data_IF_181121675586
#
_entry.id   IF_181121675586
#
_cell.length_a   1.000
_cell.length_b   1.000
_cell.length_c   1.000
_cell.angle_alpha   90.00
_cell.angle_beta   90.00
_cell.angle_gamma   90.00
#
_symmetry.space_group_name_H-M   'P 1'
#
loop_
_entity.id
_entity.type
_entity.pdbx_description
1 polymer ?
#
# COMPACT_ATOMS: atom_id res chain seq x y z
N UNK A 1 11.75 -30.86 8.99
CA UNK A 1 10.67 -30.49 8.06
C UNK A 1 9.96 -29.17 8.75
N UNK A 2 9.69 -27.82 8.18
CA UNK A 2 9.55 -26.74 8.74
C UNK A 2 8.38 -26.63 8.87
N UNK A 3 7.73 -26.88 10.05
CA UNK A 3 6.23 -27.49 10.46
C UNK A 3 5.52 -25.99 10.86
N UNK A 4 5.99 -25.25 10.80
CA UNK A 4 5.54 -23.95 11.14
C UNK A 4 5.64 -22.83 9.72
N UNK A 5 4.46 -22.06 9.20
CA UNK A 5 4.28 -20.97 8.30
C UNK A 5 5.73 -20.04 8.51
N UNK A 6 6.44 -20.06 7.98
CA UNK A 6 7.73 -19.32 7.90
C UNK A 6 6.87 -17.50 7.69
N UNK A 7 6.28 -17.24 9.07
CA UNK A 7 6.34 -15.69 9.29
C UNK A 7 7.30 -14.52 8.53
N UNK A 8 8.24 -14.38 9.08
CA UNK A 8 9.77 -13.59 8.40
C UNK A 8 10.11 -13.73 7.25
N UNK A 9 9.60 -15.12 6.08
CA UNK A 9 9.91 -14.93 4.99
C UNK A 9 8.68 -14.06 4.53
N UNK A 10 7.60 -14.51 4.68
CA UNK A 10 6.40 -13.87 4.33
C UNK A 10 6.39 -12.28 4.30
N UNK A 11 6.84 -11.54 5.79
CA UNK A 11 6.96 -10.32 5.88
C UNK A 11 7.87 -9.62 4.77
N UNK A 12 9.14 -9.84 4.84
CA UNK A 12 10.47 -9.84 3.91
C UNK A 12 9.75 -9.81 2.59
N UNK A 13 9.35 -10.80 2.31
CA UNK A 13 8.02 -10.39 0.62
C UNK A 13 7.25 -9.84 1.05
N UNK A 14 6.65 -9.52 1.80
CA UNK A 14 5.65 -7.88 1.38
C UNK A 14 6.31 -6.68 1.61
N UNK A 15 7.25 -6.67 2.22
CA UNK A 15 8.13 -5.60 2.36
C UNK A 15 8.94 -5.19 0.59
N UNK A 16 9.62 -6.79 -0.05
CA UNK A 16 10.41 -6.19 -0.80
C UNK A 16 9.57 -6.01 -2.15
N UNK A 17 8.56 -7.53 -2.31
CA UNK A 17 7.63 -7.21 -3.74
C UNK A 17 6.41 -6.65 -3.22
N UNK A 18 5.55 -6.57 -2.25
CA UNK A 18 4.41 -6.14 -2.18
C UNK A 18 4.64 -4.40 -2.45
N UNK A 19 5.95 -3.57 -1.49
CA UNK A 19 6.33 -2.13 -1.27
C UNK A 19 6.80 -2.06 -3.13
N UNK A 20 7.76 -2.78 -3.19
CA UNK A 20 8.18 -2.43 -4.97
C UNK A 20 7.77 -2.54 -5.93
N UNK A 21 7.10 -3.32 -6.29
CA UNK A 21 5.79 -3.52 -7.19
C UNK A 21 4.95 -2.18 -7.16
N UNK A 22 4.56 -2.05 -6.09
CA UNK A 22 3.23 -0.71 -5.74
C UNK A 22 4.24 0.12 -6.68
N UNK A 23 5.60 0.53 -5.53
CA UNK A 23 6.12 1.41 -5.95
C UNK A 23 6.56 1.72 -7.67
N UNK A 24 7.08 0.61 -8.23
CA UNK A 24 7.31 0.26 -9.43
C UNK A 24 5.87 1.10 -10.33
N UNK A 25 5.02 0.35 -10.49
CA UNK A 25 3.97 0.78 -11.00
C UNK A 25 3.06 2.33 -10.31
N UNK A 26 3.75 2.43 -8.76
CA UNK A 26 3.21 3.93 -8.87
C UNK A 26 4.35 4.66 -9.48
N UNK A 27 5.28 4.70 -10.03
CA UNK A 27 6.13 5.33 -10.91
C UNK A 27 5.54 5.68 -12.05
N UNK A 28 4.88 4.57 -12.65
CA UNK A 28 4.37 4.59 -13.84
C UNK A 28 3.02 5.39 -13.86
N UNK A 29 2.22 4.95 -12.94
CA UNK A 29 0.89 6.39 -12.38
C UNK A 29 1.81 7.66 -12.49
N UNK A 30 2.87 8.46 -11.60
CA UNK A 30 3.53 9.33 -11.80
C UNK A 30 3.90 10.09 -12.83
N UNK A 31 4.79 9.77 -13.94
CA UNK A 31 4.86 9.62 -14.52
C UNK A 31 4.04 9.97 -15.93
N UNK A 32 2.65 9.14 -15.86
CA UNK A 32 1.67 9.60 -16.93
C UNK A 32 1.08 10.51 -16.30
N UNK A 33 0.75 10.73 -14.79
CA UNK A 33 0.20 12.20 -14.75
C UNK A 33 1.01 12.98 -14.50
N UNK A 34 2.51 13.17 -14.52
CA UNK A 34 3.44 14.03 -14.96
C UNK A 34 3.09 14.55 -16.27
N UNK A 35 3.01 13.49 -17.33
CA UNK A 35 2.95 14.03 -18.82
C UNK A 35 1.43 14.87 -19.13
N UNK A 36 -0.06 14.46 -18.22
CA UNK A 36 -1.62 14.59 -18.59
C UNK A 36 -1.51 15.60 -17.81
N UNK A 37 -1.02 16.15 -16.44
CA UNK A 37 -1.27 17.20 -15.78
C UNK A 37 -1.22 18.55 -15.95
N UNK A 38 -0.64 19.11 -16.66
CA UNK A 38 -1.21 20.56 -17.25
C UNK A 38 -2.40 20.14 -18.67
N UNK A 39 -2.88 19.32 -19.35
CA UNK A 39 -3.89 19.45 -19.45
C UNK A 39 -5.20 19.12 -18.94
N UNK A 40 -5.54 18.78 -18.16
CA UNK A 40 -6.41 18.32 -16.83
C UNK A 40 -6.83 19.08 -15.99
N UNK A 41 -5.52 19.84 -15.09
CA UNK A 41 -5.38 20.39 -13.83
C UNK A 41 -5.59 19.83 -12.35
N UNK A 42 -6.48 20.06 -12.16
CA UNK A 42 -7.33 19.07 -10.78
C UNK A 42 -7.82 17.87 -11.28
N UNK A 43 -8.91 17.93 -12.39
CA UNK A 43 -9.40 16.74 -12.56
C UNK A 43 -8.53 15.41 -12.43
N UNK A 44 -7.44 16.17 -13.30
CA UNK A 44 -6.50 14.93 -13.49
C UNK A 44 -5.68 14.96 -12.32
N UNK A 45 -5.16 15.51 -11.21
CA UNK A 45 -5.66 15.47 -9.97
C UNK A 45 -6.06 14.25 -9.25
N UNK A 46 -7.56 14.36 -9.25
CA UNK A 46 -8.58 13.94 -8.60
C UNK A 46 -8.21 12.06 -9.27
N UNK A 47 -8.99 12.03 -10.52
CA UNK A 47 -8.40 10.81 -11.09
C UNK A 47 -7.42 9.97 -11.51
N UNK A 48 -6.18 10.30 -11.25
CA UNK A 48 -4.55 9.88 -10.93
C UNK A 48 -4.43 9.27 -9.53
N UNK A 49 -5.58 10.54 -8.92
CA UNK A 49 -5.08 10.10 -7.47
C UNK A 49 -5.93 8.95 -7.02
N UNK A 50 -7.14 8.83 -7.29
CA UNK A 50 -8.08 7.20 -7.67
C UNK A 50 -7.37 6.22 -8.16
N UNK A 51 -6.84 6.54 -9.07
CA UNK A 51 -5.99 5.36 -9.68
C UNK A 51 -4.61 4.80 -8.89
N UNK A 52 -4.32 5.75 -8.54
CA UNK A 52 -3.02 5.43 -7.37
C UNK A 52 -3.60 4.67 -6.37
N UNK A 53 -4.82 4.79 -5.66
CA UNK A 53 -4.92 3.95 -4.85
C UNK A 53 -5.41 2.88 -5.56
N UNK A 54 -6.31 2.50 -6.75
CA UNK A 54 -6.89 1.37 -7.02
C UNK A 54 -5.54 0.53 -7.27
N UNK A 55 -3.99 1.08 -7.50
CA UNK A 55 -3.22 0.20 -8.22
C UNK A 55 -2.71 -0.41 -6.57
N UNK A 56 -2.70 0.44 -5.36
CA UNK A 56 -2.17 -0.25 -4.18
C UNK A 56 -3.23 -0.86 -3.56
N UNK A 57 -4.41 -1.20 -4.41
CA UNK A 57 -5.19 -1.79 -3.69
C UNK A 57 -5.24 -3.46 -4.16
N UNK A 58 -4.84 -3.20 -6.19
CA UNK A 58 -4.91 -4.37 -6.57
C UNK A 58 -3.95 -5.09 -6.80
N UNK A 59 -2.59 -4.18 -6.13
CA UNK A 59 -0.97 -5.35 -5.97
C UNK A 59 -1.15 -5.84 -4.32
N UNK A 60 -1.37 -5.18 -3.75
CA UNK A 60 -1.94 -5.72 -2.52
C UNK A 60 -3.27 -6.80 -2.04
N UNK A 61 -3.71 -6.74 -3.42
CA UNK A 61 -4.62 -7.60 -2.87
C UNK A 61 -4.18 -9.27 -3.62
N UNK A 62 -3.60 -8.63 -5.00
CA UNK A 62 -2.96 -10.14 -5.78
C UNK A 62 -1.69 -11.04 -5.04
N UNK A 63 -1.38 -10.03 -4.31
CA UNK A 63 0.08 -10.41 -3.18
C UNK A 63 -0.76 -11.09 -1.74
N UNK A 64 -1.92 -10.50 -1.47
CA UNK A 64 -2.19 -11.39 -0.01
C UNK A 64 -3.13 -12.41 -0.55
N UNK A 65 -4.39 -12.36 -1.15
CA UNK A 65 -4.69 -13.37 -1.61
C UNK A 65 -3.62 -14.35 -1.90
N UNK A 66 -2.94 -14.58 -2.74
CA UNK A 66 -1.78 -15.47 -3.05
C UNK A 66 -0.87 -16.41 -1.81
N UNK A 67 -0.42 -15.34 -1.11
CA UNK A 67 -0.21 -15.60 0.43
C UNK A 67 -1.46 -16.47 1.44
N UNK A 68 -2.56 -16.08 1.40
CA UNK A 68 -4.03 -16.35 1.90
C UNK A 68 -4.21 -17.71 2.34
N UNK A 69 -4.06 -18.46 0.25
CA UNK A 69 -4.52 -19.65 -0.11
C UNK A 69 -3.20 -20.42 0.24
N UNK A 70 -1.82 -19.91 0.29
CA UNK A 70 -1.03 -20.82 0.66
C UNK A 70 -0.70 -20.75 2.20
N UNK A 71 -1.06 -19.96 2.64
CA UNK A 71 -0.96 -20.16 4.43
C UNK A 71 -2.03 -21.72 4.95
N UNK A 72 -3.72 -21.72 4.01
CA UNK A 72 -4.95 -22.18 4.45
C UNK A 72 -4.47 -23.45 4.07
N UNK A 73 -3.60 -23.70 2.62
CA UNK A 73 -3.48 -25.15 1.94
C UNK A 73 -1.96 -25.73 3.54
N UNK A 74 -1.03 -24.77 3.80
CA UNK A 74 -0.17 -25.38 4.99
C UNK A 74 -0.94 -25.80 5.76
N UNK A 75 -1.99 -24.86 6.42
CA UNK A 75 -2.37 -25.50 8.01
C UNK A 75 -3.39 -26.69 7.18
N UNK A 76 -4.47 -26.50 6.52
CA UNK A 76 -5.29 -27.99 6.18
C UNK A 76 -4.33 -29.05 6.47
N UNK A 77 -3.06 -29.31 5.24
CA UNK A 77 -2.45 -30.22 4.94
C UNK A 77 -1.03 -30.74 5.79
N UNK A 78 -0.18 -29.98 6.31
CA UNK A 78 0.46 -29.69 7.59
C UNK A 78 0.39 -29.35 8.89
N UNK A 79 -1.08 -28.98 9.71
CA UNK A 79 -1.55 -29.06 10.75
C UNK A 79 -0.42 -27.91 11.06
N UNK A 80 -0.54 -26.72 10.11
CA UNK A 80 0.55 -25.89 10.88
C UNK A 80 -0.73 -24.93 11.67
N UNK A 81 -0.21 -24.01 12.79
CA UNK A 81 -1.13 -22.63 13.54
C UNK A 81 -1.86 -21.88 12.03
N UNK A 82 -3.57 -22.11 12.72
CA UNK A 82 -4.33 -20.59 12.27
C UNK A 82 -3.62 -19.55 12.20
N UNK A 83 -3.69 -18.63 10.90
CA UNK A 83 -3.17 -17.62 11.23
C UNK A 83 -3.69 -16.18 10.36
N UNK A 84 -5.35 -16.18 10.32
CA UNK A 84 -5.99 -15.11 9.31
C UNK A 84 -6.29 -14.09 9.36
N UNK A 85 -5.52 -13.82 10.64
CA UNK A 85 -5.29 -12.06 10.73
C UNK A 85 -3.94 -11.72 10.51
N UNK A 86 -3.15 -12.90 9.55
CA UNK A 86 -1.58 -12.08 9.43
C UNK A 86 -1.84 -11.39 8.26
N UNK A 87 -2.72 -11.18 7.77
CA UNK A 87 -3.16 -10.16 6.29
C UNK A 87 -2.53 -8.89 7.42
N UNK A 88 -2.68 -8.51 8.48
CA UNK A 88 -2.29 -7.18 9.07
C UNK A 88 -1.10 -6.59 8.80
N UNK A 89 -0.35 -7.79 9.23
CA UNK A 89 0.78 -7.84 9.68
C UNK A 89 1.69 -7.55 8.30
N UNK A 90 1.07 -8.38 6.64
CA UNK A 90 1.30 -8.10 6.19
C UNK A 90 1.54 -6.97 5.28
N UNK A 91 0.46 -5.99 5.34
CA UNK A 91 0.05 -5.06 5.38
C UNK A 91 0.63 -3.54 5.75
N UNK A 92 0.68 -3.96 6.83
CA UNK A 92 1.94 -2.78 8.17
C UNK A 92 3.45 -3.07 7.59
N UNK A 93 4.69 -4.48 6.96
CA UNK A 93 5.24 -4.38 6.87
C UNK A 93 5.52 -3.66 5.26
N UNK A 94 4.33 -4.28 4.30
CA UNK A 94 4.41 -3.22 3.24
C UNK A 94 4.26 -1.38 3.38
N UNK A 95 3.63 -1.28 4.21
CA UNK A 95 3.13 0.11 4.63
C UNK A 95 4.56 1.07 5.10
N UNK A 96 5.97 -0.17 5.70
CA UNK A 96 6.89 0.47 6.41
C UNK A 96 7.43 1.89 6.37
N UNK A 97 7.82 1.80 4.23
CA UNK A 97 8.80 2.50 3.73
C UNK A 97 8.04 3.62 3.46
N UNK A 98 6.62 3.93 3.69
CA UNK A 98 5.60 4.99 3.47
C UNK A 98 6.10 5.75 4.88
N UNK A 99 6.13 5.05 6.06
CA UNK A 99 6.02 5.44 7.08
C UNK A 99 7.00 5.91 7.53
N UNK A 100 8.13 5.45 7.50
CA UNK A 100 9.82 5.91 7.34
C UNK A 100 10.24 7.17 6.77
N UNK A 101 9.57 7.36 5.46
CA UNK A 101 9.42 8.03 4.77
C UNK A 101 8.57 9.58 5.40
N UNK A 102 7.62 9.47 5.69
CA UNK A 102 6.77 10.09 6.08
C UNK A 102 7.50 11.08 8.13
N UNK A 103 8.66 10.05 8.56
CA UNK A 103 8.21 10.74 9.87
C UNK A 103 10.29 11.44 9.47
N UNK A 104 10.44 10.79 8.09
CA UNK A 104 12.02 12.02 7.81
C UNK A 104 11.47 13.32 7.18
N UNK A 105 10.06 13.38 6.83
CA UNK A 105 9.85 14.57 6.45
C UNK A 105 8.99 15.49 7.45
N UNK A 106 8.53 14.86 8.41
CA UNK A 106 8.85 15.57 10.13
C UNK A 106 9.23 16.53 10.26
N UNK A 107 10.92 14.95 10.39
CA UNK A 107 12.51 16.08 10.56
C UNK A 107 12.56 16.54 10.14
N UNK A 108 12.43 16.77 8.53
CA UNK A 108 12.92 17.70 7.90
C UNK A 108 12.10 19.11 7.79
N UNK A 109 10.36 19.23 8.69
CA UNK A 109 9.78 20.27 8.93
C UNK A 109 10.36 20.89 10.19
N UNK A 110 11.07 20.05 11.04
CA UNK A 110 11.31 20.44 12.40
C UNK A 110 12.86 21.23 11.76
N UNK A 111 13.53 21.37 10.84
CA UNK A 111 14.27 21.67 10.26
C UNK A 111 15.66 20.74 10.52
N UNK A 112 15.65 19.55 11.07
CA UNK A 112 16.56 19.14 11.16
C UNK A 112 17.24 17.89 10.10
N UNK A 113 16.60 17.56 9.27
CA UNK A 113 17.01 17.30 7.59
C UNK A 113 16.87 18.27 6.97
N UNK A 114 17.82 18.39 6.08
CA UNK A 114 17.57 18.67 4.63
C UNK A 114 16.18 18.76 3.83
N UNK A 115 15.32 19.50 3.07
CA UNK A 115 14.58 19.67 2.02
C UNK A 115 14.08 18.01 1.70
N UNK A 116 13.10 17.58 2.57
CA UNK A 116 12.92 15.74 2.05
C UNK A 116 12.03 15.94 1.38
N UNK A 117 10.93 16.71 0.89
CA UNK A 117 9.68 17.06 0.73
C UNK A 117 9.41 16.59 -1.03
N UNK A 118 10.48 16.50 -2.49
CA UNK A 118 10.88 16.10 -3.40
C UNK A 118 10.91 14.38 -2.90
N UNK A 119 12.01 14.04 -2.01
CA UNK A 119 12.14 12.70 -1.59
C UNK A 119 11.20 11.95 -1.45
N UNK A 120 10.02 12.48 -0.27
CA UNK A 120 9.06 12.54 0.11
C UNK A 120 8.07 12.10 -1.29
N UNK A 121 7.83 12.76 -2.03
CA UNK A 121 7.16 12.50 -3.22
C UNK A 121 7.13 11.70 -4.29
N UNK A 122 8.49 11.06 -4.08
CA UNK A 122 9.08 10.15 -5.20
C UNK A 122 8.90 8.73 -4.70
N UNK A 123 9.37 8.15 -3.15
CA UNK A 123 9.19 7.52 -2.51
C UNK A 123 7.59 6.92 -1.90
N UNK A 124 6.55 7.87 -2.62
CA UNK A 124 5.36 7.63 -2.26
C UNK A 124 4.56 7.95 -3.69
N UNK A 125 5.45 7.82 -4.74
CA UNK A 125 4.92 7.97 -6.32
C UNK A 125 3.53 7.66 -6.23
N UNK A 126 2.93 6.38 -6.20
CA UNK A 126 1.39 6.09 -6.20
C UNK A 126 0.59 7.05 -5.46
N UNK A 127 1.19 7.33 -4.62
CA UNK A 127 -0.08 8.83 -4.06
C UNK A 127 0.40 10.45 -4.39
N UNK A 128 1.46 10.51 -5.27
CA UNK A 128 1.53 11.56 -5.79
C UNK A 128 0.95 12.51 -6.56
N UNK A 129 -0.17 12.43 -6.63
CA UNK A 129 -1.25 13.22 -7.19
C UNK A 129 -2.11 13.67 -6.36
N UNK A 130 -2.64 13.03 -5.25
CA UNK A 130 -3.24 13.22 -3.94
C UNK A 130 -2.36 14.35 -2.80
N UNK A 131 -0.75 13.68 -2.88
CA UNK A 131 0.13 14.48 -2.56
C UNK A 131 -0.20 16.31 -2.89
N UNK A 132 0.01 15.92 -4.05
CA UNK A 132 0.13 17.03 -5.00
C UNK A 132 -0.96 18.60 -4.89
N UNK A 133 -2.28 17.92 -4.95
CA UNK A 133 -3.41 18.52 -3.97
C UNK A 133 -2.79 19.45 -2.89
N UNK A 134 -2.93 18.90 -2.19
CA UNK A 134 -2.36 18.95 -0.61
C UNK A 134 -0.90 20.15 -0.53
N UNK A 135 0.01 19.98 -1.04
CA UNK A 135 1.78 20.10 -0.94
C UNK A 135 2.09 20.40 -2.78
N UNK A 136 1.55 21.50 -2.90
CA UNK A 136 1.71 21.59 -4.35
C UNK A 136 3.25 22.37 -4.54
N UNK A 137 4.01 22.91 -3.08
CA UNK A 137 4.84 23.33 -3.09
C UNK A 137 6.11 22.68 -2.83
N UNK A 138 7.56 23.23 -3.34
CA UNK A 138 8.62 22.34 -3.55
C UNK A 138 8.99 22.16 -1.86
N UNK A 139 9.13 23.13 -1.11
CA UNK A 139 9.85 23.59 -0.02
C UNK A 139 8.69 22.79 1.27
N UNK A 140 9.58 22.36 1.96
CA UNK A 140 8.86 21.55 3.33
C UNK A 140 8.59 22.58 4.23
N UNK A 141 9.05 23.84 3.88
CA UNK A 141 8.97 24.94 5.35
C UNK A 141 7.95 25.54 4.95
N UNK A 142 7.12 25.80 4.02
CA UNK A 142 5.65 26.52 3.44
C UNK A 142 4.43 25.40 3.15
N UNK A 143 5.13 23.90 3.85
CA UNK A 143 3.63 23.42 3.72
C UNK A 143 2.98 23.13 5.30
N UNK A 144 1.74 23.24 4.83
CA UNK A 144 0.93 23.34 5.86
C UNK A 144 0.44 22.49 6.94
N UNK A 145 1.26 22.36 8.10
CA UNK A 145 1.08 20.87 9.17
C UNK A 145 0.00 20.18 8.92
N UNK A 146 -0.97 20.08 8.54
CA UNK A 146 -2.13 19.69 8.05
C UNK A 146 -2.82 18.46 7.40
N UNK A 147 -1.17 19.01 6.39
CA UNK A 147 -0.86 17.70 5.34
C UNK A 147 -0.27 16.49 6.10
N UNK A 148 0.63 16.59 6.99
CA UNK A 148 1.10 15.46 7.64
C UNK A 148 -0.10 14.54 7.91
N UNK A 149 -1.46 14.85 8.31
CA UNK A 149 -2.33 14.20 8.80
C UNK A 149 -2.62 13.24 7.73
N UNK A 150 -3.07 14.16 6.41
CA UNK A 150 -3.69 13.18 5.06
C UNK A 150 -2.69 12.16 4.73
N UNK A 151 -1.01 12.54 5.36
CA UNK A 151 -0.07 11.81 4.77
C UNK A 151 0.41 10.31 5.84
N UNK A 152 0.07 10.75 6.75
CA UNK A 152 -0.15 9.19 7.63
C UNK A 152 -1.59 8.27 7.53
N UNK A 153 -2.35 9.17 6.92
CA UNK A 153 -4.04 8.16 6.24
C UNK A 153 -3.80 7.46 5.22
N UNK A 154 -2.69 8.01 4.17
CA UNK A 154 -2.24 7.28 3.10
C UNK A 154 -1.78 5.84 2.99
N UNK A 155 -1.12 5.29 3.78
CA UNK A 155 -0.58 4.47 4.49
C UNK A 155 -1.36 2.90 4.83
N UNK A 156 -2.22 3.36 5.40
CA UNK A 156 -3.24 2.77 5.82
C UNK A 156 -4.12 1.91 4.59
N UNK A 157 -3.85 2.62 3.88
CA UNK A 157 -4.42 1.67 2.14
C UNK A 157 -3.77 0.35 1.98
N UNK A 158 -2.69 0.20 2.45
CA UNK A 158 -1.48 -1.00 2.06
C UNK A 158 -2.59 -1.62 3.30
N UNK A 159 -2.87 -1.45 4.64
CA UNK A 159 -2.86 -2.17 5.54
C UNK A 159 -4.36 -3.01 5.54
N UNK A 160 -5.48 -1.76 5.10
CA UNK A 160 -6.78 -2.07 4.71
C UNK A 160 -6.50 -3.06 3.52
N UNK A 161 -5.80 -3.30 2.56
CA UNK A 161 -6.26 -4.38 1.34
C UNK A 161 -5.19 -5.25 1.61
N UNK A 162 -4.17 -5.24 2.32
CA UNK A 162 -3.47 -6.67 3.22
C UNK A 162 -3.93 -7.56 3.75
N UNK A 163 -5.14 -6.79 4.84
CA UNK A 163 -5.97 -7.30 5.62
C UNK A 163 -6.89 -8.23 4.81
N UNK A 164 -7.92 -7.35 4.39
CA UNK A 164 -8.67 -7.96 3.28
C UNK A 164 -8.68 -9.39 2.33
N UNK A 165 -7.72 -8.74 1.68
CA UNK A 165 -7.59 -9.96 0.94
C UNK A 165 -7.04 -10.93 0.93
N UNK A 166 -5.82 -10.96 2.08
CA UNK A 166 -5.19 -12.21 2.89
C UNK A 166 -6.69 -13.22 3.79
N UNK A 167 -7.48 -12.23 4.19
CA UNK A 167 -8.77 -13.11 4.94
C UNK A 167 -9.18 -13.55 3.66
N UNK A 168 -9.74 -12.78 2.69
CA UNK A 168 -10.45 -14.27 1.55
C UNK A 168 -9.57 -14.97 1.16
N UNK A 169 -8.44 -14.92 0.69
CA UNK A 169 -7.65 -15.84 0.38
C UNK A 169 -7.41 -17.09 1.48
N UNK A 170 -6.88 -16.74 2.71
CA UNK A 170 -7.33 -17.84 3.49
C UNK A 170 -8.26 -18.40 3.85
N UNK A 171 -9.33 -17.88 3.51
CA UNK A 171 -10.77 -18.58 3.70
C UNK A 171 -11.31 -19.24 2.73
N UNK A 172 -10.53 -19.06 1.22
CA UNK A 172 -10.79 -19.15 0.12
C UNK A 172 -12.47 -18.91 -0.29
N UNK A 173 -12.49 -17.91 0.01
CA UNK A 173 -13.74 -16.79 -0.87
C UNK A 173 -14.23 -16.93 -2.13
N UNK A 174 -14.61 -18.18 -2.62
CA UNK A 174 -14.84 -18.08 -3.80
C UNK A 174 -16.14 -17.21 -4.39
N UNK A 175 -16.06 -15.98 -5.12
CA UNK A 175 -16.87 -14.77 -4.73
C UNK A 175 -18.02 -15.74 -5.63
N UNK A 176 -17.26 -16.50 -6.20
CA UNK A 176 -18.61 -17.24 -7.87
C UNK A 176 -19.47 -17.92 -6.63
N UNK A 177 -19.02 -18.58 -5.75
CA UNK A 177 -19.48 -19.68 -5.38
C UNK A 177 -20.80 -18.71 -3.96
N UNK A 178 -20.02 -18.09 -3.88
CA UNK A 178 -20.90 -16.66 -2.79
C UNK A 178 -21.90 -16.59 -3.20
N UNK A 179 -22.01 -15.99 -4.87
CA UNK A 179 -22.85 -15.16 -5.58
C UNK A 179 -23.76 -16.13 -6.38
N UNK A 180 -23.37 -17.27 -6.82
CA UNK A 180 -24.39 -18.38 -7.57
C UNK A 180 -24.85 -19.03 -6.49
N UNK A 181 -24.55 -19.36 -4.89
CA UNK A 181 -25.06 -20.44 -3.89
C UNK A 181 -26.15 -19.28 -2.82
N UNK A 182 -26.03 -17.96 -3.38
CA UNK A 182 -26.72 -17.22 -2.04
C UNK A 182 -28.41 -17.55 -1.91
N UNK A 183 -28.68 -18.34 -2.35
CA UNK A 183 -30.45 -18.92 -1.88
C UNK A 183 -30.42 -20.32 -2.14
N UNK A 184 -29.79 -21.04 -1.13
CA UNK A 184 -29.56 -22.62 -0.28
C UNK A 184 -29.64 -22.24 1.24
#
# INVERSE_FOLDING_TARGET
MENTVNKKKLLIGALIRGFLETWLLGMFVFLFFWAVSKAFGLFGNILFGFVGICTVFAIMADYGLKQGEKAESKVRLHGAEPCRNFGFMIGLAASLPCWVSLLMLVLSKAGILFNFLPAYKIINAFFFPIIDIVAHTADVSEMHPACFALFAVLPFFFILSGWLSFKWGYDQVDLKSKLMYKNK
#
